data_IF_423593598480
#
_entry.id   IF_423593598480
#
_cell.length_a   1.000
_cell.length_b   1.000
_cell.length_c   1.000
_cell.angle_alpha   90.00
_cell.angle_beta   90.00
_cell.angle_gamma   90.00
#
_symmetry.space_group_name_H-M   'P 1'
#
loop_
_entity.id
_entity.type
_entity.pdbx_description
1 polymer ?
#
# COMPACT_ATOMS: atom_id res chain seq x y z
N UNK A 1 -32.21 1.25 -13.03
CA UNK A 1 -30.95 0.66 -13.28
C UNK A 1 -30.39 1.32 -13.71
N UNK A 2 -30.64 2.15 -15.63
CA UNK A 2 -29.81 2.68 -16.36
C UNK A 2 -29.12 4.21 -15.62
N UNK A 3 -30.32 5.11 -14.47
CA UNK A 3 -30.39 6.15 -14.39
C UNK A 3 -29.37 6.11 -13.28
N UNK A 4 -29.35 4.92 -12.54
CA UNK A 4 -28.32 4.56 -11.07
C UNK A 4 -26.91 4.46 -11.55
N UNK A 5 -26.91 3.80 -12.75
CA UNK A 5 -25.66 3.28 -13.78
C UNK A 5 -24.82 4.35 -13.85
N UNK A 6 -25.88 5.81 -14.60
CA UNK A 6 -25.43 7.11 -14.88
C UNK A 6 -24.88 8.16 -14.09
N UNK A 7 -25.67 7.50 -13.00
CA UNK A 7 -25.02 8.58 -11.23
C UNK A 7 -23.90 8.24 -10.94
N UNK A 8 -23.64 6.70 -11.15
CA UNK A 8 -22.51 6.07 -10.49
C UNK A 8 -21.37 6.74 -11.21
N UNK A 9 -21.49 6.46 -12.74
CA UNK A 9 -20.38 7.54 -13.56
C UNK A 9 -20.21 8.76 -13.54
N UNK A 10 -20.85 9.52 -13.21
CA UNK A 10 -20.85 11.03 -12.71
C UNK A 10 -20.06 11.43 -11.52
N UNK A 11 -20.72 10.57 -10.06
CA UNK A 11 -20.24 10.38 -9.13
C UNK A 11 -18.48 10.44 -8.73
N UNK A 12 -18.23 9.14 -9.96
CA UNK A 12 -17.02 8.92 -10.06
C UNK A 12 -16.05 9.72 -10.57
N UNK A 13 -16.48 10.76 -11.90
CA UNK A 13 -15.79 11.85 -12.92
C UNK A 13 -15.97 13.07 -11.72
N UNK A 14 -16.70 13.26 -11.05
CA UNK A 14 -16.56 14.78 -10.10
C UNK A 14 -15.54 14.15 -9.21
N UNK A 15 -15.61 13.20 -8.09
CA UNK A 15 -14.41 12.69 -7.74
C UNK A 15 -13.55 12.58 -8.11
N UNK A 16 -12.71 12.86 -9.21
CA UNK A 16 -11.52 12.38 -9.63
C UNK A 16 -11.05 13.69 -10.07
N UNK A 17 -12.09 14.20 -10.66
CA UNK A 17 -11.80 15.93 -10.70
C UNK A 17 -11.25 16.74 -9.55
N UNK A 18 -12.20 16.87 -8.20
CA UNK A 18 -12.17 16.97 -7.24
C UNK A 18 -10.53 16.39 -6.73
N UNK A 19 -10.08 15.44 -6.70
CA UNK A 19 -9.29 14.37 -6.33
C UNK A 19 -7.83 15.22 -6.82
N UNK A 20 -7.89 15.40 -8.11
CA UNK A 20 -6.75 15.30 -9.14
C UNK A 20 -6.52 17.05 -8.33
N UNK A 21 -7.48 17.77 -8.33
CA UNK A 21 -7.02 19.66 -7.66
C UNK A 21 -6.48 19.24 -6.09
N UNK A 22 -6.65 17.89 -5.65
CA UNK A 22 -6.49 18.16 -4.11
C UNK A 22 -4.68 17.45 -3.79
N UNK A 23 -5.17 16.38 -4.87
CA UNK A 23 -4.06 15.38 -4.50
C UNK A 23 -2.86 15.38 -5.09
N UNK A 24 -2.65 15.79 -6.89
CA UNK A 24 -1.29 15.67 -7.63
C UNK A 24 0.11 16.44 -6.49
N UNK A 25 0.04 17.14 -5.47
CA UNK A 25 1.21 17.21 -4.85
C UNK A 25 1.27 16.18 -3.57
N UNK A 26 0.70 16.01 -3.07
CA UNK A 26 0.85 14.72 -1.96
C UNK A 26 1.17 13.50 -3.03
N UNK A 27 0.54 13.24 -4.02
CA UNK A 27 0.90 11.83 -5.01
C UNK A 27 2.63 12.41 -5.35
N UNK A 28 3.38 13.15 -6.12
CA UNK A 28 4.17 13.78 -6.55
C UNK A 28 5.27 13.72 -5.14
N UNK A 29 5.06 13.93 -3.94
CA UNK A 29 5.59 13.59 -3.05
C UNK A 29 5.70 12.23 -2.67
N UNK A 30 4.44 11.49 -2.35
CA UNK A 30 4.56 10.08 -1.98
C UNK A 30 5.81 9.60 -3.36
N UNK A 31 5.44 9.39 -4.40
CA UNK A 31 6.13 8.98 -5.61
C UNK A 31 7.70 9.62 -5.41
N UNK A 32 7.94 10.59 -5.24
CA UNK A 32 9.36 10.95 -4.90
C UNK A 32 9.92 10.13 -3.80
N UNK A 33 9.02 10.34 -2.62
CA UNK A 33 9.82 9.40 -1.32
C UNK A 33 10.26 7.49 -1.73
N UNK A 34 8.88 7.16 -2.54
CA UNK A 34 9.68 5.65 -2.91
C UNK A 34 10.72 5.97 -3.85
N UNK A 35 10.56 7.05 -4.98
CA UNK A 35 12.05 6.65 -5.71
C UNK A 35 13.31 6.97 -5.09
N UNK A 36 13.33 7.78 -3.85
CA UNK A 36 14.05 7.73 -3.38
C UNK A 36 14.83 6.91 -2.46
N UNK A 37 13.75 5.97 -1.67
CA UNK A 37 14.30 4.90 -0.97
C UNK A 37 14.24 3.56 -1.75
N UNK A 38 13.83 3.89 -3.08
CA UNK A 38 14.19 2.80 -4.28
C UNK A 38 15.96 2.96 -4.79
N UNK A 39 15.96 4.87 -4.83
CA UNK A 39 18.25 4.48 -5.60
C UNK A 39 18.69 4.79 -4.44
N UNK A 40 18.59 4.31 -2.97
CA UNK A 40 19.20 4.33 -1.61
C UNK A 40 19.48 2.87 -1.47
N UNK A 41 18.50 2.34 -2.34
CA UNK A 41 19.06 0.36 -2.37
C UNK A 41 17.85 0.00 -1.51
N UNK A 42 17.07 0.35 -1.10
CA UNK A 42 15.76 0.28 -0.12
C UNK A 42 14.78 -0.56 -0.78
N UNK A 43 13.33 -1.14 -0.29
CA UNK A 43 12.79 -1.70 -1.08
C UNK A 43 11.17 -1.01 -0.25
N UNK A 44 9.71 -1.86 -0.94
CA UNK A 44 8.36 -1.29 -0.60
C UNK A 44 8.04 -2.42 0.05
N UNK A 45 7.42 -1.96 1.03
CA UNK A 45 6.59 -3.02 1.37
C UNK A 45 4.67 -2.55 1.52
N UNK A 46 4.06 -3.34 1.11
CA UNK A 46 2.75 -3.24 0.32
C UNK A 46 1.64 -3.89 1.18
N UNK A 47 0.43 -3.03 2.25
CA UNK A 47 0.03 -3.86 2.61
C UNK A 47 -1.87 -3.63 2.68
N UNK A 48 -2.80 -4.51 2.83
CA UNK A 48 -3.92 -3.94 2.91
C UNK A 48 -5.22 -5.43 2.90
N UNK A 49 -6.02 -4.77 3.00
CA UNK A 49 -7.07 -6.08 2.91
C UNK A 49 -8.29 -5.51 2.05
N UNK A 50 -8.70 -7.51 1.59
CA UNK A 50 -10.24 -7.22 0.82
C UNK A 50 -9.23 -6.73 -0.98
N UNK A 51 -10.13 -5.43 -1.16
CA UNK A 51 -9.39 -4.99 -2.60
C UNK A 51 -8.34 -4.57 -2.70
N UNK A 52 -7.74 -3.99 -1.08
CA UNK A 52 -6.96 -3.13 -0.85
C UNK A 52 -5.65 -4.01 -0.78
N UNK A 53 -6.12 -5.39 -0.47
CA UNK A 53 -4.70 -6.44 -0.73
C UNK A 53 -4.31 -6.84 -2.04
N UNK A 54 -5.45 -6.73 -3.08
CA UNK A 54 -5.32 -7.00 -4.55
C UNK A 54 -4.65 -5.51 -5.23
N UNK A 55 -4.93 -4.80 -4.61
CA UNK A 55 -3.90 -3.40 -4.73
C UNK A 55 -2.65 -3.03 -4.20
N UNK A 56 -2.53 -3.61 -3.11
CA UNK A 56 -0.77 -4.20 -2.95
C UNK A 56 -0.15 -5.14 -3.56
N UNK A 57 -0.91 -6.02 -4.05
CA UNK A 57 -0.45 -7.15 -4.64
C UNK A 57 0.02 -6.68 -6.02
N UNK A 58 -1.38 -6.07 -6.76
CA UNK A 58 -0.84 -5.11 -8.45
C UNK A 58 0.58 -4.24 -8.23
N UNK A 59 0.63 -3.21 -7.50
CA UNK A 59 1.41 -2.16 -6.74
C UNK A 59 2.98 -3.19 -6.82
N UNK A 60 3.02 -4.11 -6.29
CA UNK A 60 3.77 -4.98 -5.91
C UNK A 60 4.46 -5.46 -7.28
N UNK A 61 3.34 -6.35 -8.20
CA UNK A 61 3.52 -7.06 -9.23
C UNK A 61 4.26 -5.60 -10.33
N UNK A 62 3.83 -4.70 -10.19
CA UNK A 62 4.76 -3.51 -11.29
C UNK A 62 5.46 -2.89 -10.97
N UNK A 63 6.05 -3.34 -10.04
CA UNK A 63 7.58 -2.93 -9.08
C UNK A 63 8.36 -3.89 -10.15
N UNK A 64 8.12 -5.24 -9.43
CA UNK A 64 9.01 -6.50 -9.85
C UNK A 64 9.40 -6.53 -11.26
N UNK A 65 8.15 -6.63 -11.86
CA UNK A 65 8.12 -6.91 -13.40
C UNK A 65 8.64 -5.14 -13.96
N UNK A 66 7.86 -4.96 -14.78
CA UNK A 66 7.21 -3.32 -15.33
C UNK A 66 5.95 -2.80 -15.38
N UNK A 67 6.17 -1.35 -15.10
CA UNK A 67 4.52 -0.63 -15.70
C UNK A 67 5.19 0.12 -16.90
N UNK A 68 4.23 -0.11 -18.60
CA UNK A 68 4.66 0.72 -19.26
C UNK A 68 5.66 0.38 -20.31
N UNK A 69 6.73 0.80 -19.32
CA UNK A 69 8.15 1.39 -20.18
C UNK A 69 9.41 -0.05 -19.48
N UNK A 70 9.82 -0.77 -20.80
CA UNK A 70 11.13 -1.98 -20.34
C UNK A 70 12.38 -0.93 -19.02
N UNK A 71 11.87 -1.96 -18.06
CA UNK A 71 13.62 -0.85 -17.06
C UNK A 71 13.62 -2.29 -16.57
N UNK A 72 14.83 -2.13 -15.20
CA UNK A 72 14.79 -3.72 -14.58
C UNK A 72 13.84 -3.49 -13.11
N UNK A 73 14.16 -5.05 -12.42
CA UNK A 73 13.35 -4.82 -11.27
C UNK A 73 13.25 -4.22 -10.44
N UNK A 74 12.47 -3.69 -9.32
CA UNK A 74 12.60 -2.54 -8.19
C UNK A 74 11.89 -3.03 -7.76
N UNK A 75 12.52 -3.73 -5.99
CA UNK A 75 12.08 -4.44 -5.20
C UNK A 75 10.91 -3.86 -4.30
N UNK A 76 9.65 -4.63 -4.02
CA UNK A 76 8.42 -4.53 -3.97
C UNK A 76 8.23 -6.29 -3.35
N UNK A 77 7.70 -6.13 -1.76
CA UNK A 77 6.82 -6.85 -1.48
C UNK A 77 5.12 -6.69 -1.13
N UNK A 78 4.63 -7.38 -1.61
CA UNK A 78 2.96 -7.18 -1.36
C UNK A 78 2.90 -8.38 0.15
N UNK A 79 3.18 -7.57 1.52
CA UNK A 79 2.73 -8.69 2.69
C UNK A 79 1.36 -9.35 2.64
N UNK A 80 0.53 -9.32 1.32
CA UNK A 80 -0.71 -9.83 1.38
C UNK A 80 -0.56 -11.57 0.88
N UNK A 81 0.31 -11.97 0.57
CA UNK A 81 0.23 -12.89 -0.86
C UNK A 81 0.80 -14.25 -0.07
N UNK A 82 1.80 -14.15 1.47
CA UNK A 82 2.02 -15.42 2.21
C UNK A 82 1.14 -15.98 3.01
N UNK A 83 0.12 -17.08 2.48
CA UNK A 83 -0.94 -17.50 3.14
C UNK A 83 -0.68 -18.25 4.61
N UNK A 84 0.28 -18.76 4.40
CA UNK A 84 1.62 -19.76 5.69
C UNK A 84 1.51 -18.67 6.85
N UNK A 85 2.12 -17.20 6.34
CA UNK A 85 2.62 -16.69 7.47
C UNK A 85 1.29 -15.77 7.63
N UNK A 86 0.73 -14.88 7.00
CA UNK A 86 -0.71 -14.42 7.57
C UNK A 86 -1.73 -15.57 8.26
N UNK A 87 -2.24 -17.01 7.84
CA UNK A 87 -2.81 -17.86 8.54
C UNK A 87 -2.18 -17.97 9.87
N UNK A 88 -0.86 -18.26 9.52
CA UNK A 88 -0.15 -18.63 11.54
C UNK A 88 0.08 -17.59 12.38
N UNK A 89 0.03 -16.24 11.88
CA UNK A 89 -0.17 -15.30 12.87
C UNK A 89 -1.32 -14.82 13.08
N UNK A 90 -2.25 -14.90 12.72
CA UNK A 90 -3.65 -15.04 12.54
C UNK A 90 -4.37 -15.78 13.85
N UNK A 91 -3.96 -17.04 13.30
CA UNK A 91 -4.27 -18.40 14.57
C UNK A 91 -3.61 -18.28 15.93
N UNK A 92 -2.44 -17.58 16.02
CA UNK A 92 -1.85 -17.97 17.29
C UNK A 92 -1.63 -16.49 17.90
N UNK A 93 -1.69 -15.52 16.97
CA UNK A 93 -1.84 -14.26 17.78
C UNK A 93 -3.16 -13.93 17.36
N UNK A 94 -3.45 -12.63 16.95
CA UNK A 94 -4.56 -11.98 16.24
C UNK A 94 -4.16 -11.59 14.88
N UNK A 95 -5.69 -11.18 14.28
CA UNK A 95 -5.62 -10.76 12.78
C UNK A 95 -5.12 -9.65 12.53
N UNK A 96 -5.28 -8.66 13.46
CA UNK A 96 -4.65 -7.11 14.05
C UNK A 96 -2.67 -7.13 13.42
N UNK A 97 -2.69 -8.37 13.41
CA UNK A 97 -0.66 -8.51 13.16
C UNK A 97 -0.29 -9.40 11.82
N UNK A 98 -1.37 -9.35 11.80
CA UNK A 98 -0.57 -10.27 10.19
C UNK A 98 0.17 -9.68 9.71
N UNK A 99 0.10 -7.64 9.27
CA UNK A 99 0.84 -7.52 8.59
C UNK A 99 2.20 -6.42 9.92
N UNK A 100 1.93 -5.99 10.91
CA UNK A 100 2.78 -5.54 11.87
C UNK A 100 4.10 -6.53 11.86
N UNK A 101 3.64 -8.09 12.42
CA UNK A 101 4.75 -9.01 12.67
C UNK A 101 5.59 -9.32 11.14
N UNK A 102 5.05 -9.11 9.78
CA UNK A 102 5.85 -9.03 8.73
C UNK A 102 6.84 -7.69 8.56
N UNK A 103 6.19 -6.47 8.92
CA UNK A 103 7.41 -5.65 9.07
C UNK A 103 8.22 -5.68 9.72
N UNK A 104 7.99 -5.89 10.74
CA UNK A 104 8.81 -6.06 11.92
C UNK A 104 9.93 -7.11 11.24
N UNK A 105 9.65 -7.87 10.84
CA UNK A 105 10.64 -8.90 10.57
C UNK A 105 11.54 -8.53 9.16
N UNK A 106 10.54 -8.00 7.78
CA UNK A 106 11.42 -7.60 6.47
C UNK A 106 11.56 -6.17 6.17
N UNK A 107 11.00 -5.01 7.13
CA UNK A 107 11.46 -3.85 7.29
C UNK A 107 12.77 -3.20 7.39
N UNK A 108 13.20 -2.31 6.93
CA UNK A 108 14.50 -1.86 7.57
C UNK A 108 14.51 -0.18 7.40
N UNK A 109 15.00 0.60 8.36
CA UNK A 109 15.47 1.87 8.04
C UNK A 109 15.55 2.55 6.56
N UNK A 110 14.44 3.23 6.05
CA UNK A 110 14.88 3.94 4.45
C UNK A 110 13.99 3.07 3.90
N UNK A 111 13.07 1.86 4.24
CA UNK A 111 12.18 0.85 3.72
C UNK A 111 11.10 2.16 3.50
N UNK A 112 10.02 2.33 2.87
CA UNK A 112 8.91 2.65 2.46
C UNK A 112 7.53 1.37 3.15
N UNK A 113 6.80 1.93 3.87
CA UNK A 113 5.64 1.40 4.08
C UNK A 113 4.29 2.38 3.12
N UNK A 114 3.48 1.27 2.15
CA UNK A 114 2.24 1.77 1.23
C UNK A 114 1.33 0.73 2.10
N UNK A 115 0.29 1.77 2.79
CA UNK A 115 -0.68 1.51 3.98
C UNK A 115 -1.93 1.33 3.30
N UNK A 116 -2.43 0.98 2.71
CA UNK A 116 -3.99 0.63 1.29
C UNK A 116 -5.21 0.46 3.03
N UNK A 117 -6.15 1.29 3.52
CA UNK A 117 -7.58 1.16 3.95
C UNK A 117 -8.18 2.67 3.59
N UNK A 118 -9.20 1.70 2.66
CA UNK A 118 -10.43 2.93 2.25
C UNK A 118 -11.35 3.47 3.75
N UNK A 119 -11.68 2.66 4.93
CA UNK A 119 -11.67 2.94 6.13
C UNK A 119 -11.23 4.27 6.83
N UNK A 120 -9.81 3.98 6.47
CA UNK A 120 -8.82 4.13 6.98
C UNK A 120 -8.57 4.21 8.64
N UNK A 121 -9.68 3.08 9.10
CA UNK A 121 -9.64 2.16 10.50
C UNK A 121 -8.79 1.21 10.59
N UNK A 122 -8.85 0.47 9.61
CA UNK A 122 -7.86 -1.51 9.62
C UNK A 122 -7.20 -1.31 10.77
N UNK A 123 -7.26 -2.15 11.70
CA UNK A 123 -6.61 -2.15 12.94
C UNK A 123 -4.88 -2.82 12.53
N UNK A 124 -5.22 -4.14 11.51
CA UNK A 124 -4.09 -4.62 11.49
C UNK A 124 -2.86 -3.91 10.50
N UNK A 125 -3.67 -2.86 9.46
CA UNK A 125 -2.80 -1.96 8.45
C UNK A 125 -2.26 -0.46 9.91
N UNK A 126 -2.91 -0.13 10.64
CA UNK A 126 -2.54 0.73 11.83
C UNK A 126 -1.34 0.45 12.84
N UNK A 127 -1.51 -0.98 12.93
CA UNK A 127 -0.65 -1.71 13.92
C UNK A 127 1.07 -1.90 12.77
N UNK A 128 0.11 -2.02 11.26
CA UNK A 128 1.87 -1.89 10.55
C UNK A 128 2.41 -0.57 10.12
N UNK A 129 1.67 0.19 10.56
CA UNK A 129 1.87 1.68 10.18
C UNK A 129 2.74 2.26 11.81
N UNK A 130 2.37 1.94 12.96
CA UNK A 130 3.14 1.92 14.07
C UNK A 130 4.58 1.25 13.82
N UNK A 131 4.50 0.08 13.40
CA UNK A 131 5.42 -0.65 13.43
C UNK A 131 6.36 -0.34 12.86
N UNK A 132 5.92 0.34 11.52
CA UNK A 132 6.89 1.14 10.45
C UNK A 132 7.49 2.34 10.94
N UNK A 133 6.87 3.44 11.79
CA UNK A 133 7.42 4.44 12.20
C UNK A 133 8.54 3.38 13.59
N UNK A 134 8.03 2.63 14.44
CA UNK A 134 9.67 2.15 15.08
C UNK A 134 10.78 1.68 14.37
N UNK A 135 10.77 1.83 13.16
CA UNK A 135 11.57 1.31 12.33
C UNK A 135 12.24 2.21 11.12
N UNK A 136 12.06 3.54 11.59
CA UNK A 136 12.49 4.56 11.28
C UNK A 136 12.26 4.49 9.12
N UNK A 137 10.96 3.96 8.84
CA UNK A 137 10.54 3.62 7.66
C UNK A 137 9.50 4.88 7.38
N UNK A 138 9.64 5.58 6.09
CA UNK A 138 8.39 6.08 5.57
C UNK A 138 7.06 5.84 5.57
N UNK A 139 6.65 6.60 5.39
CA UNK A 139 4.99 5.88 5.72
C UNK A 139 4.10 6.70 4.43
N UNK A 140 3.42 5.26 3.57
CA UNK A 140 2.11 6.34 2.43
C UNK A 140 0.94 5.85 2.65
N UNK A 141 0.13 6.35 3.18
CA UNK A 141 -0.96 6.22 3.38
C UNK A 141 -2.10 6.39 1.91
N UNK A 142 -2.67 5.47 1.83
CA UNK A 142 -3.78 5.63 1.07
C UNK A 142 -5.54 5.47 1.60
N UNK A 143 -6.26 6.28 1.91
CA UNK A 143 -7.53 6.56 2.54
C UNK A 143 -8.60 6.84 1.70
N UNK A 144 -9.84 6.40 1.69
CA UNK A 144 -11.28 6.95 1.24
C UNK A 144 -11.63 8.14 1.73
#
# INVERSE_FOLDING_TARGET
MLERIKSNFTESIQTKIAASELLAGPIEQAGMTMVQSLLAGNKILACGNGGSAGDAQHFSAELLNRYETERPPLPAIALTTDSSTITSIGNDYHFDEIFSKQVRALGNNGDVLLAISTSGNSRNVIKAIETAVSRDMPIIALTG
#
